data_IF_246901945126
#
_entry.id   IF_246901945126
#
_cell.length_a   1.000
_cell.length_b   1.000
_cell.length_c   1.000
_cell.angle_alpha   90.00
_cell.angle_beta   90.00
_cell.angle_gamma   90.00
#
_symmetry.space_group_name_H-M   'P 1'
#
loop_
_entity.id
_entity.type
_entity.pdbx_description
1 polymer ?
#
# COMPACT_ATOMS: atom_id res chain seq x y z
N UNK A 1 8.55 10.03 8.34
CA UNK A 1 7.92 9.00 8.39
C UNK A 1 6.12 9.08 7.91
N UNK A 2 5.99 8.55 6.82
CA UNK A 2 4.23 8.46 6.22
C UNK A 2 2.86 8.59 7.64
N UNK A 3 2.14 8.88 7.29
CA UNK A 3 0.68 8.37 8.10
C UNK A 3 0.06 7.69 7.57
N UNK A 4 0.30 6.51 8.10
CA UNK A 4 -0.97 5.75 7.44
C UNK A 4 -1.99 6.04 7.19
N UNK A 5 -2.75 7.52 7.69
CA UNK A 5 -4.19 7.89 7.20
C UNK A 5 -4.60 8.45 6.38
N UNK A 6 -3.19 8.54 5.21
CA UNK A 6 -2.80 9.16 4.05
C UNK A 6 -3.36 8.34 3.08
N UNK A 7 -3.04 7.12 3.56
CA UNK A 7 -3.20 5.82 2.52
C UNK A 7 -4.16 5.20 2.52
N UNK A 8 -4.60 4.68 1.51
CA UNK A 8 -5.89 3.95 1.38
C UNK A 8 -5.22 2.22 1.09
N UNK A 9 -5.52 1.83 1.84
CA UNK A 9 -5.03 -0.22 1.64
C UNK A 9 -6.29 -0.86 1.30
N UNK A 10 -5.91 -1.50 0.27
CA UNK A 10 -7.17 -2.53 0.01
C UNK A 10 -6.21 -3.69 -0.87
N UNK A 11 -7.02 -4.81 0.57
CA UNK A 11 -6.70 -6.10 0.17
C UNK A 11 -6.97 -6.76 -0.80
N UNK A 12 -6.51 -7.30 -1.74
CA UNK A 12 -6.94 -8.38 -2.72
C UNK A 12 -6.35 -10.04 -2.84
N UNK A 13 -7.26 -10.63 -3.11
CA UNK A 13 -7.08 -12.49 -3.36
C UNK A 13 -7.11 -12.64 -4.84
N UNK A 14 -5.74 -12.62 -5.37
CA UNK A 14 -5.49 -12.91 -6.33
C UNK A 14 -5.51 -14.67 -6.73
N UNK A 15 -5.67 -15.05 -5.90
CA UNK A 15 -5.37 -17.04 -6.19
C UNK A 15 -6.11 -17.14 -4.71
N UNK A 16 -6.39 -18.12 -4.28
CA UNK A 16 -7.12 -19.25 -3.02
C UNK A 16 -5.69 -18.91 -2.25
N UNK A 17 -5.45 -18.27 -1.15
CA UNK A 17 -4.79 -18.46 0.10
C UNK A 17 -3.29 -17.42 -0.75
N UNK A 18 -3.63 -16.34 -1.34
CA UNK A 18 -2.86 -15.53 -1.91
C UNK A 18 -3.38 -14.02 -2.19
N UNK A 19 -2.31 -13.54 -0.89
CA UNK A 19 -3.21 -11.99 -0.82
C UNK A 19 -1.97 -11.05 -1.36
N UNK A 20 -2.46 -10.18 -1.58
CA UNK A 20 -2.08 -8.61 -2.22
C UNK A 20 -2.52 -7.32 -1.31
N UNK A 21 -1.62 -6.40 -0.72
CA UNK A 21 -2.04 -5.18 -0.61
C UNK A 21 -1.96 -4.17 -1.59
N UNK A 22 -3.01 -3.33 -1.96
CA UNK A 22 -2.88 -1.91 -2.93
C UNK A 22 -2.53 -0.99 -2.19
N UNK A 23 -1.55 -0.14 -2.56
CA UNK A 23 -1.87 0.94 -1.50
C UNK A 23 -2.19 2.41 -2.44
N UNK A 24 -2.54 2.99 -2.10
CA UNK A 24 -2.83 4.44 -3.03
C UNK A 24 -3.36 5.63 -1.88
N UNK A 25 -2.16 6.59 -2.50
CA UNK A 25 -2.18 7.75 -1.18
C UNK A 25 -3.21 8.60 -1.44
N UNK A 26 -4.06 9.14 -0.85
CA UNK A 26 -5.49 9.80 -0.73
C UNK A 26 -3.67 11.55 -1.14
N UNK A 27 -4.74 11.81 -2.27
CA UNK A 27 -3.99 13.30 -2.98
C UNK A 27 -3.68 14.28 -1.56
N UNK A 28 -3.89 14.13 -0.48
CA UNK A 28 -4.40 15.48 -0.16
C UNK A 28 -3.36 15.97 1.36
N UNK A 29 -1.95 15.57 0.96
CA UNK A 29 -1.19 16.71 1.72
C UNK A 29 0.29 16.56 1.29
N UNK A 30 0.43 17.99 0.56
CA UNK A 30 0.95 18.76 0.61
C UNK A 30 2.58 18.62 0.05
N UNK A 31 3.19 16.93 0.23
CA UNK A 31 4.57 16.91 -0.16
C UNK A 31 4.55 16.95 -1.53
N UNK A 32 4.41 17.67 -2.10
CA UNK A 32 5.37 18.04 -3.89
C UNK A 32 6.04 16.69 -3.75
N UNK A 33 6.13 15.25 -4.46
CA UNK A 33 7.25 14.56 -4.90
C UNK A 33 7.27 15.13 -6.04
N UNK A 34 8.22 15.78 -6.00
CA UNK A 34 8.89 16.41 -7.17
C UNK A 34 8.51 15.17 -8.58
N UNK A 35 7.99 16.04 -9.49
CA UNK A 35 7.56 14.76 -10.99
C UNK A 35 6.93 13.80 -10.70
N UNK A 36 5.72 13.81 -11.06
CA UNK A 36 4.63 13.10 -12.08
C UNK A 36 4.20 11.48 -11.68
N UNK A 37 3.25 11.29 -11.17
CA UNK A 37 2.25 10.66 -11.13
C UNK A 37 2.27 9.70 -9.86
N UNK A 38 0.74 9.93 -9.67
CA UNK A 38 0.62 9.20 -7.87
C UNK A 38 0.43 7.94 -8.46
N UNK A 39 0.97 7.17 -8.50
CA UNK A 39 1.26 5.68 -9.15
C UNK A 39 1.01 4.66 -7.76
N UNK A 40 -0.63 4.51 -7.64
CA UNK A 40 -0.86 3.38 -6.62
C UNK A 40 0.30 2.35 -6.96
N UNK A 41 0.59 1.12 -5.94
CA UNK A 41 1.72 0.61 -5.83
C UNK A 41 1.15 -0.50 -5.19
N UNK A 42 1.62 -1.82 -5.31
CA UNK A 42 1.05 -3.10 -4.72
C UNK A 42 1.81 -3.97 -3.93
N UNK A 43 1.82 -4.62 -2.92
CA UNK A 43 2.78 -5.27 -2.26
C UNK A 43 3.51 -6.28 -2.95
N UNK A 44 5.06 -6.50 -3.00
CA UNK A 44 5.45 -7.06 -4.16
C UNK A 44 5.30 -8.59 -4.22
N UNK A 45 4.88 -9.20 -3.06
CA UNK A 45 5.25 -10.40 -3.14
C UNK A 45 3.41 -10.76 -2.45
N UNK A 46 2.89 -12.20 -3.27
CA UNK A 46 1.80 -13.03 -2.46
C UNK A 46 1.69 -13.24 -1.45
N UNK A 47 0.82 -12.80 0.07
CA UNK A 47 1.03 -13.32 1.01
C UNK A 47 -0.09 -14.45 1.28
N UNK A 48 0.31 -15.34 2.39
CA UNK A 48 -0.88 -16.64 2.81
C UNK A 48 -2.00 -16.03 3.17
N UNK A 49 -1.95 -14.94 3.78
CA UNK A 49 -3.19 -14.31 4.63
C UNK A 49 -3.56 -12.59 4.35
N UNK A 50 -4.65 -12.20 4.19
CA UNK A 50 -4.82 -10.89 3.89
C UNK A 50 -4.50 -9.96 5.18
N UNK A 51 -4.14 -10.14 6.22
CA UNK A 51 -3.75 -9.93 7.54
C UNK A 51 -2.22 -9.71 7.19
N UNK A 52 -0.76 -10.79 6.78
CA UNK A 52 0.41 -10.35 6.54
C UNK A 52 -0.02 -9.77 4.73
N UNK A 53 -0.27 -9.27 4.19
CA UNK A 53 -0.97 -8.40 2.88
C UNK A 53 -0.95 -7.32 3.55
N UNK A 54 -1.43 -6.90 4.81
CA UNK A 54 -1.92 -5.55 5.36
C UNK A 54 -0.81 -5.15 5.93
N UNK A 55 0.18 -6.24 7.19
CA UNK A 55 0.88 -5.83 7.85
C UNK A 55 2.10 -5.46 6.86
N UNK A 56 2.01 -6.17 6.06
CA UNK A 56 3.28 -5.92 4.47
C UNK A 56 3.01 -4.19 4.41
N UNK A 57 1.67 -3.68 3.84
CA UNK A 57 1.74 -2.40 3.03
C UNK A 57 1.59 -1.39 4.43
N UNK A 58 1.92 -1.53 5.57
CA UNK A 58 1.80 -0.71 6.93
C UNK A 58 3.16 -0.34 6.92
N UNK A 59 3.94 -1.50 6.55
CA UNK A 59 5.66 -1.43 6.87
C UNK A 59 6.18 -1.03 5.71
N UNK A 60 5.72 -0.82 4.39
CA UNK A 60 5.69 0.20 3.29
C UNK A 60 5.59 1.44 3.52
N UNK A 61 4.56 1.77 4.25
CA UNK A 61 4.07 3.06 4.06
C UNK A 61 4.75 3.70 5.61
N UNK A 62 5.15 3.05 6.03
CA UNK A 62 6.31 3.73 7.73
C UNK A 62 7.40 3.88 6.76
N UNK A 63 7.96 2.83 6.30
CA UNK A 63 9.71 3.17 5.13
C UNK A 63 9.70 4.58 3.77
N UNK A 64 8.00 4.83 3.36
CA UNK A 64 7.56 6.41 2.48
C UNK A 64 8.24 7.27 3.23
#
# INVERSE_FOLDING_TARGET
MANKSQFSIVTCQRSPGRWLAAITPYAHSGIYIRGRTTVSFVTPDDYGSESEAMFAAEKIIKAL
#
